data_IF_445643991336
#
_entry.id   IF_445643991336
#
_cell.length_a   1.000
_cell.length_b   1.000
_cell.length_c   1.000
_cell.angle_alpha   90.00
_cell.angle_beta   90.00
_cell.angle_gamma   90.00
#
_symmetry.space_group_name_H-M   'P 1'
#
loop_
_entity.id
_entity.type
_entity.pdbx_description
1 polymer ?
#
# COMPACT_ATOMS: atom_id res chain seq x y z
N UNK A 1 14.22 -7.44 15.88
CA UNK A 1 13.77 -6.07 16.83
C UNK A 1 14.47 -4.72 16.40
N UNK A 2 16.01 -4.66 16.57
CA UNK A 2 16.70 -3.36 16.35
C UNK A 2 16.59 -2.77 15.07
N UNK A 3 16.52 -3.76 14.23
CA UNK A 3 17.07 -3.27 12.89
C UNK A 3 16.20 -2.70 11.89
N UNK A 4 14.56 -2.99 12.38
CA UNK A 4 13.75 -1.94 11.50
C UNK A 4 13.27 -0.64 12.33
N UNK A 5 13.79 -0.21 13.64
CA UNK A 5 13.36 0.98 14.28
C UNK A 5 14.82 1.54 14.86
N UNK A 6 16.33 1.37 13.52
CA UNK A 6 17.24 2.25 13.42
C UNK A 6 17.64 2.64 12.22
N UNK A 7 18.72 3.67 11.84
CA UNK A 7 19.07 3.27 9.95
C UNK A 7 20.03 2.08 10.25
N UNK A 8 19.86 2.04 8.84
CA UNK A 8 20.46 0.50 8.09
C UNK A 8 22.39 1.02 7.94
N UNK A 9 23.02 0.50 8.57
CA UNK A 9 24.01 0.47 8.23
C UNK A 9 24.85 0.10 7.18
N UNK A 10 24.22 -0.46 6.27
CA UNK A 10 24.51 -1.19 4.45
C UNK A 10 25.27 -0.02 4.02
N UNK A 11 25.40 -0.24 2.88
CA UNK A 11 26.16 0.47 1.48
C UNK A 11 24.00 1.06 1.07
N UNK A 12 24.56 2.80 0.92
CA UNK A 12 23.19 3.14 0.78
C UNK A 12 21.92 3.43 1.27
N UNK A 13 22.06 2.66 2.60
CA UNK A 13 21.04 2.49 3.43
C UNK A 13 19.74 1.32 3.12
N UNK A 14 20.40 0.47 2.30
CA UNK A 14 19.59 -0.77 1.92
C UNK A 14 19.07 -1.40 2.97
N UNK A 15 17.72 -2.18 3.09
CA UNK A 15 17.07 -2.83 3.87
C UNK A 15 18.06 -3.95 3.55
N UNK A 16 18.61 -4.53 4.85
CA UNK A 16 19.32 -5.95 5.49
C UNK A 16 18.05 -7.06 5.56
N UNK A 17 17.38 -7.30 4.33
CA UNK A 17 15.93 -8.75 3.45
C UNK A 17 16.45 -9.58 4.69
N UNK A 18 17.98 -10.42 4.41
CA UNK A 18 18.05 -11.43 5.04
C UNK A 18 18.49 -11.57 6.41
N UNK A 19 17.76 -10.52 7.52
CA UNK A 19 17.62 -9.95 8.59
C UNK A 19 16.50 -9.77 9.39
N UNK A 20 15.67 -9.64 8.12
CA UNK A 20 14.02 -8.88 9.01
C UNK A 20 13.06 -9.64 8.67
N UNK A 21 12.49 -10.72 9.80
CA UNK A 21 11.57 -11.55 9.73
C UNK A 21 10.05 -10.75 9.94
N UNK A 22 9.06 -11.42 9.72
CA UNK A 22 7.41 -11.27 9.84
C UNK A 22 7.38 -10.65 11.31
N UNK A 23 7.94 -11.81 12.33
CA UNK A 23 7.50 -10.80 13.93
C UNK A 23 8.08 -9.66 14.16
N UNK A 24 9.40 -9.47 12.94
CA UNK A 24 9.66 -7.63 13.53
C UNK A 24 8.44 -7.12 13.40
N UNK A 25 7.74 -6.88 12.69
CA UNK A 25 7.42 -5.78 11.68
C UNK A 25 6.34 -5.33 12.64
N UNK A 26 5.22 -5.52 13.94
CA UNK A 26 4.33 -5.31 14.46
C UNK A 26 5.07 -4.48 15.45
N UNK A 27 5.87 -4.93 16.27
CA UNK A 27 6.53 -4.32 17.03
C UNK A 27 7.31 -3.00 16.64
N UNK A 28 8.08 -3.06 15.40
CA UNK A 28 8.52 -1.95 14.90
C UNK A 28 7.39 -0.88 14.31
N UNK A 29 6.43 -1.14 14.22
CA UNK A 29 5.33 0.12 13.59
C UNK A 29 5.12 0.70 14.99
N UNK A 30 4.72 -0.69 15.46
CA UNK A 30 3.99 0.85 17.46
C UNK A 30 5.21 1.39 18.29
N UNK A 31 6.56 1.11 17.47
CA UNK A 31 7.88 1.42 18.71
C UNK A 31 7.90 3.12 17.38
N UNK A 32 7.94 2.62 15.92
CA UNK A 32 8.17 4.04 14.93
C UNK A 32 7.13 5.00 15.18
N UNK A 33 6.12 4.37 15.25
CA UNK A 33 4.68 4.97 15.48
C UNK A 33 4.77 6.29 17.18
N UNK A 34 5.23 5.86 17.84
CA UNK A 34 5.71 6.58 18.93
C UNK A 34 6.23 7.22 19.18
N UNK A 35 7.73 7.05 18.73
CA UNK A 35 8.68 8.09 18.22
C UNK A 35 7.93 9.20 17.48
N UNK A 36 7.28 8.99 15.93
CA UNK A 36 6.94 9.90 15.00
C UNK A 36 5.69 11.05 16.01
N UNK A 37 4.73 10.15 17.05
CA UNK A 37 4.15 11.04 17.46
C UNK A 37 4.98 11.61 18.62
N UNK A 38 6.07 11.59 19.02
CA UNK A 38 6.93 12.25 20.09
C UNK A 38 7.74 13.68 19.36
N UNK A 39 7.94 13.04 18.07
CA UNK A 39 8.71 14.40 16.91
C UNK A 39 7.49 15.16 16.80
N UNK A 40 6.74 14.86 16.23
CA UNK A 40 4.97 15.84 16.40
C UNK A 40 5.07 16.39 17.78
N UNK A 41 4.89 15.61 18.89
CA UNK A 41 4.69 16.76 20.18
C UNK A 41 5.77 18.06 20.44
N UNK A 42 7.00 17.70 19.83
CA UNK A 42 7.91 18.84 19.83
C UNK A 42 7.97 19.77 18.95
N UNK A 43 7.06 19.57 17.79
CA UNK A 43 6.86 20.61 17.28
C UNK A 43 5.70 21.46 17.42
N UNK A 44 4.70 20.97 18.18
CA UNK A 44 3.25 21.84 18.63
C UNK A 44 3.57 22.35 19.96
N UNK A 45 5.13 21.67 20.78
CA UNK A 45 5.03 22.30 22.29
C UNK A 45 6.41 23.33 22.11
N UNK A 46 6.80 23.24 20.70
CA UNK A 46 7.70 24.44 20.83
C UNK A 46 6.99 25.97 21.27
N UNK A 47 7.97 27.00 21.88
CA UNK A 47 7.20 27.51 22.77
C UNK A 47 7.64 29.10 21.78
N UNK A 48 8.72 28.98 20.58
CA UNK A 48 8.69 29.69 19.24
C UNK A 48 7.68 29.75 18.70
N UNK A 49 7.75 31.11 18.26
CA UNK A 49 6.86 31.26 16.99
C UNK A 49 7.20 30.74 16.14
N UNK A 50 5.88 30.37 15.51
CA UNK A 50 6.37 29.04 13.97
C UNK A 50 7.17 30.00 13.01
N UNK A 51 8.09 29.19 12.64
CA UNK A 51 9.06 29.29 11.22
C UNK A 51 8.86 28.18 10.38
N UNK A 52 9.33 28.72 8.93
CA UNK A 52 9.48 27.49 8.30
C UNK A 52 10.42 26.46 8.74
N UNK A 53 11.00 26.32 9.31
CA UNK A 53 12.48 25.66 10.02
C UNK A 53 11.74 25.32 10.83
N UNK A 54 11.32 25.67 12.22
CA UNK A 54 11.09 24.88 13.10
C UNK A 54 9.45 24.13 12.95
N UNK A 55 8.58 24.49 11.99
CA UNK A 55 7.65 23.54 11.42
C UNK A 55 7.40 22.82 10.77
N UNK A 56 7.41 23.68 9.37
CA UNK A 56 7.70 22.63 8.22
C UNK A 56 8.50 22.26 7.64
N UNK A 57 9.63 22.49 7.99
CA UNK A 57 11.28 21.55 7.99
C UNK A 57 11.13 20.56 9.02
N UNK A 58 10.61 20.66 9.99
CA UNK A 58 10.81 20.20 11.39
C UNK A 58 9.68 19.19 10.40
N UNK A 59 8.64 18.78 10.03
CA UNK A 59 7.35 18.61 10.13
C UNK A 59 7.82 17.53 9.10
N UNK A 60 8.68 17.98 8.47
CA UNK A 60 8.70 16.82 6.64
C UNK A 60 10.33 16.06 6.98
N UNK A 61 10.82 16.52 8.33
CA UNK A 61 11.18 15.19 8.98
C UNK A 61 11.09 14.11 9.84
N UNK A 62 9.68 14.45 10.38
CA UNK A 62 9.23 13.56 11.51
C UNK A 62 8.71 12.55 10.73
N UNK A 63 8.50 11.42 11.21
CA UNK A 63 8.29 10.02 11.05
C UNK A 63 9.16 9.15 9.59
N UNK A 64 10.60 10.04 9.28
CA UNK A 64 11.30 8.62 8.94
C UNK A 64 11.48 7.71 9.11
N UNK A 65 11.44 7.49 9.72
CA UNK A 65 11.66 6.16 10.75
C UNK A 65 10.66 5.02 10.08
N UNK A 66 9.51 5.65 10.23
CA UNK A 66 8.02 4.92 10.01
C UNK A 66 7.71 4.78 8.58
N UNK A 67 7.96 5.79 7.79
CA UNK A 67 8.11 5.94 6.64
C UNK A 67 9.15 4.92 5.77
N UNK A 68 10.47 5.03 6.20
CA UNK A 68 11.12 3.71 5.73
C UNK A 68 10.48 2.20 6.16
N UNK A 69 9.99 1.75 7.11
CA UNK A 69 9.64 0.85 7.60
C UNK A 69 8.36 0.47 6.57
N UNK A 70 7.51 1.34 6.61
CA UNK A 70 6.09 1.73 5.72
C UNK A 70 6.21 0.60 4.52
N UNK A 71 7.79 1.23 4.36
CA UNK A 71 8.21 1.63 2.52
C UNK A 71 8.04 -0.10 2.23
N UNK A 72 8.99 -0.40 3.02
CA UNK A 72 9.97 -2.23 3.04
C UNK A 72 8.85 -2.82 3.00
N UNK A 73 7.90 -2.85 3.98
CA UNK A 73 6.70 -3.88 4.68
C UNK A 73 5.82 -3.85 3.47
N UNK A 74 5.12 -2.72 2.77
CA UNK A 74 4.07 -2.94 1.57
C UNK A 74 4.45 -2.96 0.40
N UNK A 75 5.96 -2.73 0.15
CA UNK A 75 6.71 -3.33 -1.19
C UNK A 75 6.79 -4.56 -0.85
N UNK A 76 6.73 -5.64 0.04
CA UNK A 76 6.92 -6.84 0.24
C UNK A 76 5.77 -7.50 -0.13
N UNK A 77 4.40 -7.20 1.07
CA UNK A 77 3.57 -7.26 0.97
C UNK A 77 2.24 -7.09 -0.86
N UNK A 78 3.13 -6.27 -1.32
CA UNK A 78 2.77 -6.10 -3.23
C UNK A 78 3.49 -7.37 -3.61
N UNK A 79 4.67 -7.22 -3.50
CA UNK A 79 5.61 -8.04 -4.51
C UNK A 79 5.89 -9.81 -3.87
N UNK A 80 5.74 -9.91 -2.71
CA UNK A 80 6.23 -11.47 -2.54
C UNK A 80 5.08 -11.61 -0.91
N UNK A 81 3.95 -11.41 -0.95
CA UNK A 81 3.02 -11.36 0.25
C UNK A 81 2.84 -12.92 0.37
N UNK A 82 2.49 -13.09 1.45
CA UNK A 82 1.81 -14.53 2.31
C UNK A 82 0.95 -14.53 3.53
N UNK A 83 0.18 -15.34 3.61
CA UNK A 83 -0.89 -15.13 4.75
C UNK A 83 -0.35 -14.16 5.83
N UNK A 84 0.74 -14.82 6.35
CA UNK A 84 1.34 -13.73 7.73
C UNK A 84 1.80 -12.67 7.44
N UNK A 85 1.57 -12.71 6.34
CA UNK A 85 2.25 -10.64 5.54
C UNK A 85 0.72 -10.16 5.48
N UNK A 86 0.14 -10.99 5.26
CA UNK A 86 -1.57 -10.21 4.76
C UNK A 86 -2.29 -10.21 6.03
N UNK A 87 -2.04 -10.72 7.03
CA UNK A 87 -1.94 -10.69 8.51
C UNK A 87 -2.06 -9.57 9.42
N UNK A 88 -0.43 -9.41 9.23
CA UNK A 88 0.63 -8.50 10.00
C UNK A 88 -0.19 -6.79 9.10
N UNK A 89 -0.55 -6.89 7.88
CA UNK A 89 -0.92 -5.87 6.74
C UNK A 89 -2.31 -5.32 7.38
N UNK A 90 -2.89 -6.11 7.92
CA UNK A 90 -4.73 -6.17 8.49
C UNK A 90 -4.60 -5.65 9.84
N UNK A 91 -3.17 -5.87 10.44
CA UNK A 91 -3.19 -5.55 12.14
C UNK A 91 -2.43 -4.18 12.27
N UNK A 92 -1.43 -3.47 11.24
CA UNK A 92 -0.86 -2.33 11.66
C UNK A 92 -1.86 -1.63 10.52
N UNK A 93 -2.50 -1.89 9.45
CA UNK A 93 -2.81 -0.96 8.59
C UNK A 93 -4.49 -0.11 9.44
N UNK A 94 -4.80 -0.37 10.65
CA UNK A 94 -5.49 0.30 11.28
C UNK A 94 -4.49 1.66 12.24
N UNK A 95 -3.52 1.40 12.62
CA UNK A 95 -2.72 1.94 13.75
C UNK A 95 -1.92 2.92 12.85
N UNK A 96 -1.60 2.66 11.20
CA UNK A 96 -1.15 3.66 10.79
C UNK A 96 -2.13 4.49 10.20
N UNK A 97 -3.34 4.18 9.56
CA UNK A 97 -4.34 5.20 9.37
C UNK A 97 -4.80 6.04 11.41
N UNK A 98 -4.75 5.94 12.14
CA UNK A 98 -5.09 6.45 12.82
C UNK A 98 -3.80 7.16 13.40
N UNK A 99 -2.52 7.30 13.13
CA UNK A 99 -1.45 7.89 13.18
C UNK A 99 -1.54 8.80 12.37
N UNK A 100 -1.99 8.99 11.11
CA UNK A 100 -2.35 9.69 10.02
C UNK A 100 -3.09 10.54 10.23
N UNK A 101 -4.62 10.20 11.15
CA UNK A 101 -5.39 10.95 11.01
C UNK A 101 -4.93 11.63 12.65
N UNK A 102 -4.04 11.24 13.22
CA UNK A 102 -4.07 12.15 14.30
C UNK A 102 -3.00 13.05 14.24
N UNK A 103 -1.83 13.00 12.83
CA UNK A 103 -1.80 14.09 11.94
C UNK A 103 -2.29 15.20 11.65
N UNK A 104 -2.97 14.34 10.93
CA UNK A 104 -3.75 15.96 9.43
C UNK A 104 -4.85 16.20 10.01
N UNK A 105 -5.35 15.94 10.96
CA UNK A 105 -6.28 16.66 11.96
C UNK A 105 -5.83 17.73 13.23
N UNK A 106 -4.63 17.36 13.73
CA UNK A 106 -4.42 17.55 14.62
C UNK A 106 -4.43 19.38 14.50
N UNK A 107 -5.58 20.39 15.42
CA UNK A 107 -5.56 21.30 15.33
C UNK A 107 -4.16 22.49 15.94
N UNK A 108 -3.89 22.06 16.69
CA UNK A 108 -2.05 22.69 17.20
C UNK A 108 -0.87 22.68 15.92
N UNK A 109 -0.94 21.57 15.44
CA UNK A 109 -0.03 21.28 14.13
C UNK A 109 -0.66 22.26 13.11
N UNK A 110 -1.50 22.33 13.03
CA UNK A 110 -2.50 22.84 11.63
C UNK A 110 -2.26 24.60 11.52
N UNK A 111 -2.65 25.05 13.09
CA UNK A 111 -2.14 26.33 13.51
C UNK A 111 -1.02 26.71 13.39
N UNK A 112 0.19 25.90 13.34
CA UNK A 112 1.60 26.32 13.52
C UNK A 112 2.12 26.47 11.81
N UNK A 113 1.20 25.43 11.08
CA UNK A 113 1.39 25.51 9.78
C UNK A 113 1.02 26.41 8.79
N UNK A 114 -0.32 26.84 9.27
CA UNK A 114 -1.32 27.78 8.80
C UNK A 114 -0.39 29.28 9.29
N UNK A 115 0.05 29.61 10.34
CA UNK A 115 0.71 30.64 10.52
C UNK A 115 2.02 31.40 10.03
N UNK A 116 2.71 30.04 9.21
CA UNK A 116 3.77 30.06 8.22
C UNK A 116 3.34 30.43 7.09
N UNK A 117 2.07 29.88 7.03
CA UNK A 117 1.78 29.93 5.29
C UNK A 117 1.01 31.37 5.09
N UNK A 118 0.21 31.75 6.21
CA UNK A 118 -0.20 32.60 6.12
C UNK A 118 1.05 34.32 6.21
N UNK A 119 2.27 34.25 6.06
CA UNK A 119 3.33 34.95 5.87
C UNK A 119 3.98 34.53 5.02
N UNK A 120 3.56 33.85 3.95
CA UNK A 120 4.09 33.20 2.64
C UNK A 120 4.71 34.35 1.61
N UNK A 121 4.01 35.18 1.76
CA UNK A 121 4.62 36.77 0.94
C UNK A 121 5.88 37.36 0.91
N UNK A 122 5.76 37.22 2.90
CA UNK A 122 6.69 37.90 3.53
C UNK A 122 8.12 37.13 3.81
N UNK A 123 8.45 35.84 3.43
CA UNK A 123 9.24 34.93 3.62
C UNK A 123 10.26 35.26 2.61
N UNK A 124 11.37 35.06 2.94
CA UNK A 124 12.11 34.70 1.81
C UNK A 124 12.89 33.25 1.27
N UNK A 125 11.45 32.56 0.80
CA UNK A 125 11.99 31.13 0.56
C UNK A 125 12.41 30.65 -0.98
N UNK A 126 13.40 30.04 -0.85
CA UNK A 126 13.46 29.42 -3.01
C UNK A 126 12.02 28.91 -2.91
N UNK A 127 12.25 28.37 -4.62
CA UNK A 127 10.86 27.91 -5.05
C UNK A 127 10.68 26.70 -4.42
N UNK A 128 11.43 25.79 -4.15
CA UNK A 128 11.40 24.20 -3.59
C UNK A 128 10.65 24.36 -2.14
N UNK A 129 11.14 25.69 -1.35
CA UNK A 129 10.88 25.51 0.02
C UNK A 129 9.23 26.13 -0.09
N UNK A 130 8.91 27.11 -0.99
CA UNK A 130 7.32 27.76 -1.24
C UNK A 130 6.68 26.62 -1.56
N UNK A 131 7.39 25.89 -1.86
CA UNK A 131 6.35 24.62 -3.04
C UNK A 131 5.98 23.87 -1.68
N UNK A 132 7.05 22.95 -0.82
CA UNK A 132 6.62 22.48 0.19
C UNK A 132 5.87 23.10 1.31
N UNK A 133 6.30 24.14 1.60
CA UNK A 133 4.98 25.29 2.45
C UNK A 133 3.71 24.93 1.86
N UNK A 134 3.32 24.91 0.33
CA UNK A 134 2.41 25.09 -0.05
C UNK A 134 1.17 23.74 -0.09
N UNK A 135 2.35 22.67 -0.51
CA UNK A 135 2.05 20.88 -0.61
C UNK A 135 1.79 20.75 1.27
N UNK A 136 2.03 21.46 1.88
CA UNK A 136 1.64 21.16 3.47
C UNK A 136 0.68 21.62 3.66
N UNK A 137 0.49 22.72 3.69
CA UNK A 137 -0.95 23.48 3.84
C UNK A 137 -1.80 23.02 3.61
N UNK A 138 -1.67 22.59 1.67
CA UNK A 138 -2.81 21.95 0.65
C UNK A 138 -3.37 20.30 1.68
N UNK A 139 -2.10 19.80 2.04
CA UNK A 139 -2.38 18.55 2.47
C UNK A 139 -3.32 18.34 3.59
N UNK A 140 -2.61 19.07 4.86
CA UNK A 140 -3.88 19.50 5.79
C UNK A 140 -5.10 20.04 5.33
N UNK A 141 -5.31 20.78 4.67
CA UNK A 141 -6.83 21.40 4.44
C UNK A 141 -7.44 20.23 3.31
N UNK A 142 -6.47 19.51 2.70
CA UNK A 142 -7.57 18.29 1.70
C UNK A 142 -7.84 16.79 2.43
N UNK A 143 -6.95 17.38 3.80
CA UNK A 143 -7.24 16.31 4.74
C UNK A 143 -8.13 16.21 5.98
N UNK A 144 -8.94 17.60 5.70
CA UNK A 144 -10.06 18.01 6.87
C UNK A 144 -9.13 18.91 8.09
N UNK A 145 -8.29 19.40 8.31
CA UNK A 145 -7.69 19.91 8.96
C UNK A 145 -8.86 21.18 9.78
N UNK A 146 -9.60 21.78 8.42
CA UNK A 146 -10.81 23.07 8.15
C UNK A 146 -11.93 22.57 8.88
N UNK A 147 -11.98 21.06 9.08
CA UNK A 147 -13.20 20.35 9.62
C UNK A 147 -13.60 21.41 10.52
N UNK A 148 -14.82 21.33 11.51
CA UNK A 148 -15.70 21.47 12.78
C UNK A 148 -14.71 19.83 13.34
N UNK A 149 -15.07 19.59 14.31
CA UNK A 149 -14.96 18.47 15.40
C UNK A 149 -15.98 17.53 14.98
N UNK A 150 -17.10 17.41 14.87
CA UNK A 150 -17.84 16.60 14.73
C UNK A 150 -17.53 16.07 12.83
N UNK A 151 -17.84 16.60 11.96
CA UNK A 151 -16.53 16.35 10.40
C UNK A 151 -15.48 15.58 11.08
N UNK A 152 -14.53 15.94 11.41
CA UNK A 152 -13.03 15.17 12.03
C UNK A 152 -13.50 14.31 12.45
N UNK A 153 -14.24 13.58 13.36
CA UNK A 153 -14.63 12.53 13.88
C UNK A 153 -15.00 11.57 12.87
N UNK A 154 -16.11 12.00 11.97
CA UNK A 154 -16.38 11.33 10.63
C UNK A 154 -15.73 11.06 9.41
N UNK A 155 -14.82 12.13 9.13
CA UNK A 155 -13.32 11.77 8.38
C UNK A 155 -12.61 10.83 9.45
N UNK A 156 -12.30 10.63 10.33
CA UNK A 156 -11.32 9.14 10.95
C UNK A 156 -11.90 8.02 11.00
N UNK A 157 -13.75 8.25 10.81
CA UNK A 157 -14.32 6.86 10.53
C UNK A 157 -14.17 6.52 9.02
N UNK A 158 -14.10 7.22 8.49
CA UNK A 158 -14.22 6.81 7.10
C UNK A 158 -12.56 6.54 6.73
N UNK A 159 -11.91 7.11 6.80
CA UNK A 159 -10.18 6.85 6.48
C UNK A 159 -10.08 5.52 6.95
N UNK A 160 -10.30 5.08 8.30
CA UNK A 160 -10.45 3.60 8.49
C UNK A 160 -11.10 3.23 8.41
N UNK A 161 -12.46 2.92 7.77
CA UNK A 161 -13.01 2.11 6.94
C UNK A 161 -12.30 1.77 5.60
N UNK A 162 -12.13 3.07 5.07
CA UNK A 162 -11.50 2.92 3.70
C UNK A 162 -10.18 2.01 3.65
N UNK A 163 -9.34 2.48 4.73
CA UNK A 163 -8.12 1.77 4.57
C UNK A 163 -7.98 0.05 4.94
N UNK A 164 -8.79 0.00 5.49
CA UNK A 164 -9.84 -1.96 5.79
C UNK A 164 -10.10 -2.14 4.27
N UNK A 165 -11.38 -1.34 3.96
CA UNK A 165 -11.71 -1.79 2.69
C UNK A 165 -10.52 -2.12 1.54
N UNK A 166 -10.02 -0.96 1.01
CA UNK A 166 -8.87 -1.14 -0.04
C UNK A 166 -8.22 -2.51 0.18
N UNK A 167 -7.28 -2.92 1.41
CA UNK A 167 -6.56 -4.13 1.70
C UNK A 167 -7.51 -4.94 1.27
N UNK A 168 -8.74 -5.20 2.12
CA UNK A 168 -9.71 -6.53 1.78
C UNK A 168 -9.61 -7.01 0.05
N UNK A 169 -10.03 -5.72 -0.61
CA UNK A 169 -10.39 -5.78 -2.10
C UNK A 169 -8.92 -6.15 -2.65
N UNK A 170 -7.67 -5.41 -2.55
CA UNK A 170 -6.73 -6.80 -3.10
C UNK A 170 -6.53 -7.85 -2.42
N UNK A 171 -6.66 -8.39 -1.58
CA UNK A 171 -6.31 -9.81 -0.68
C UNK A 171 -7.74 -10.83 -2.08
N UNK A 172 -8.74 -10.25 -1.86
CA UNK A 172 -9.84 -10.86 -2.48
C UNK A 172 -9.86 -10.66 -4.28
N UNK A 173 -8.88 -9.73 -5.19
CA UNK A 173 -8.40 -10.37 -6.19
C UNK A 173 -7.35 -10.94 -6.19
N UNK A 174 -6.29 -10.90 -5.08
CA UNK A 174 -4.95 -11.89 -5.87
C UNK A 174 -5.69 -13.24 -5.00
N UNK A 175 -7.04 -13.60 -4.63
CA UNK A 175 -7.40 -14.97 -4.08
C UNK A 175 -8.08 -15.05 -5.33
N UNK A 176 -8.67 -14.64 -5.79
CA UNK A 176 -9.46 -15.10 -7.19
C UNK A 176 -8.22 -15.17 -8.86
N UNK A 177 -7.24 -14.39 -8.71
CA UNK A 177 -6.42 -14.70 -9.45
C UNK A 177 -5.43 -15.95 -9.30
N UNK A 178 -5.20 -16.36 -8.16
CA UNK A 178 -4.77 -17.68 -7.66
C UNK A 178 -5.68 -18.66 -7.87
N UNK A 179 -7.34 -18.43 -7.49
CA UNK A 179 -8.02 -19.80 -7.62
C UNK A 179 -8.28 -20.16 -9.02
N UNK A 180 -7.95 -19.61 -9.54
CA UNK A 180 -8.25 -20.07 -11.42
C UNK A 180 -7.16 -21.04 -11.55
N UNK A 181 -7.37 -21.94 -12.37
CA UNK A 181 -6.84 -22.97 -12.88
C UNK A 181 -7.43 -23.54 -14.26
N UNK A 182 -6.67 -22.87 -15.39
CA UNK A 182 -7.38 -23.39 -16.54
C UNK A 182 -6.06 -25.03 -17.01
N UNK A 183 -6.63 -26.34 -16.42
CA UNK A 183 -6.10 -27.13 -16.71
C UNK A 183 -6.02 -28.33 -18.07
N UNK A 184 -5.38 -27.92 -18.92
CA UNK A 184 -5.20 -28.78 -20.06
C UNK A 184 -4.43 -29.51 -20.65
N UNK A 185 -4.68 -31.22 -21.05
CA UNK A 185 -4.24 -31.83 -20.85
C UNK A 185 -3.90 -32.59 -22.52
N UNK A 186 -4.63 -32.20 -23.71
CA UNK A 186 -4.74 -32.14 -25.20
C UNK A 186 -3.76 -31.19 -25.48
N UNK A 187 -2.60 -31.46 -26.22
CA UNK A 187 -1.37 -30.61 -26.80
C UNK A 187 -2.61 -29.97 -27.99
N UNK A 188 -2.91 -30.34 -28.71
CA UNK A 188 -3.63 -29.87 -29.98
C UNK A 188 -4.59 -28.52 -29.62
N UNK A 189 -5.00 -28.26 -28.06
CA UNK A 189 -6.42 -27.57 -27.67
C UNK A 189 -4.65 -26.13 -27.67
N UNK A 190 -3.76 -26.39 -27.72
CA UNK A 190 -2.78 -25.02 -27.42
C UNK A 190 -1.97 -24.87 -28.33
N UNK A 191 -2.88 -25.25 -29.53
CA UNK A 191 -2.03 -24.28 -31.31
C UNK A 191 -2.47 -23.17 -31.18
N UNK A 192 -1.35 -22.51 -31.79
CA UNK A 192 -0.89 -20.90 -31.69
C UNK A 192 -0.17 -20.62 -30.75
N UNK A 193 -0.28 -21.31 -29.37
CA UNK A 193 0.67 -20.81 -28.40
C UNK A 193 2.04 -20.92 -28.87
N UNK A 194 3.29 -19.57 -28.44
CA UNK A 194 4.71 -19.34 -28.17
C UNK A 194 4.80 -20.58 -27.55
N UNK A 195 6.07 -21.26 -27.82
CA UNK A 195 6.40 -22.21 -27.27
C UNK A 195 7.28 -21.90 -25.65
N UNK A 196 7.60 -20.69 -25.30
CA UNK A 196 8.22 -20.31 -24.17
C UNK A 196 6.54 -20.67 -22.94
N UNK A 197 5.06 -19.76 -23.51
CA UNK A 197 4.02 -20.08 -22.64
C UNK A 197 3.97 -21.23 -22.90
N UNK A 198 3.64 -22.23 -23.28
CA UNK A 198 3.85 -23.86 -23.34
C UNK A 198 4.43 -24.30 -22.11
N UNK A 199 5.80 -24.13 -22.19
CA UNK A 199 6.83 -24.61 -21.30
C UNK A 199 6.80 -23.67 -20.03
N UNK A 200 6.23 -22.51 -19.44
CA UNK A 200 6.05 -21.71 -18.26
C UNK A 200 4.85 -22.41 -17.65
N UNK A 201 3.55 -22.75 -18.63
CA UNK A 201 2.29 -23.75 -18.19
C UNK A 201 2.36 -24.90 -17.80
N UNK A 202 3.53 -25.78 -18.36
CA UNK A 202 3.42 -27.13 -18.27
C UNK A 202 4.79 -27.24 -16.80
N UNK A 203 5.62 -26.24 -17.01
CA UNK A 203 6.42 -26.17 -15.51
C UNK A 203 5.83 -26.33 -14.42
N UNK A 204 4.79 -24.65 -14.38
CA UNK A 204 3.30 -24.92 -13.27
C UNK A 204 2.55 -26.14 -12.90
N UNK A 205 2.31 -26.45 -14.10
CA UNK A 205 1.60 -28.03 -13.93
C UNK A 205 2.08 -29.32 -12.93
N UNK A 206 3.58 -29.36 -13.48
CA UNK A 206 4.59 -29.63 -12.71
C UNK A 206 5.03 -29.75 -11.51
N UNK A 207 5.27 -28.38 -11.00
CA UNK A 207 5.50 -27.65 -9.52
C UNK A 207 3.61 -28.00 -8.73
N UNK A 208 2.40 -28.49 -9.52
CA UNK A 208 1.13 -28.56 -8.96
C UNK A 208 1.32 -29.78 -8.74
N UNK A 209 1.82 -31.09 -9.69
CA UNK A 209 2.00 -32.49 -9.36
C UNK A 209 0.91 -32.67 -10.71
N UNK A 210 0.74 -31.39 -11.63
CA UNK A 210 -0.17 -32.58 -12.89
C UNK A 210 0.36 -32.77 -14.06
N UNK A 211 -0.22 -33.43 -14.65
CA UNK A 211 0.46 -33.94 -16.04
C UNK A 211 -0.58 -32.57 -17.09
N UNK A 212 0.48 -32.18 -18.43
CA UNK A 212 -0.25 -31.17 -19.08
C UNK A 212 0.23 -29.81 -19.01
N UNK A 213 -0.85 -29.10 -18.83
CA UNK A 213 -0.09 -27.67 -19.01
C UNK A 213 -1.54 -26.84 -17.95
N UNK A 214 -0.94 -26.05 -16.46
CA UNK A 214 -1.49 -24.83 -15.74
C UNK A 214 -1.65 -23.72 -16.71
N UNK A 215 -2.77 -22.95 -16.91
CA UNK A 215 -2.75 -21.82 -17.16
C UNK A 215 -4.10 -20.90 -16.18
N UNK A 216 -2.98 -19.65 -15.61
CA UNK A 216 -3.73 -18.78 -14.88
C UNK A 216 -4.33 -17.60 -15.06
N UNK A 217 -5.03 -16.65 -14.43
CA UNK A 217 -5.38 -15.07 -14.32
C UNK A 217 -3.87 -14.08 -13.92
N UNK A 218 -2.98 -14.78 -13.93
CA UNK A 218 -1.46 -14.09 -13.65
C UNK A 218 -1.55 -13.40 -15.36
N UNK A 219 -0.63 -12.25 -15.37
CA UNK A 219 -0.69 -11.69 -16.56
C UNK A 219 0.23 -11.94 -17.91
N UNK A 220 1.68 -12.84 -17.55
CA UNK A 220 1.92 -13.60 -18.10
C UNK A 220 1.64 -15.03 -18.50
N UNK A 221 0.72 -15.21 -18.20
CA UNK A 221 -0.20 -16.69 -18.23
C UNK A 221 -1.33 -16.38 -19.26
N UNK A 222 -1.98 -15.38 -18.79
CA UNK A 222 -3.52 -15.08 -19.24
C UNK A 222 -3.06 -14.05 -20.99
N UNK A 223 -2.18 -13.15 -20.96
CA UNK A 223 -1.98 -12.32 -21.96
C UNK A 223 -1.69 -13.16 -23.10
N UNK A 224 -0.41 -13.97 -23.38
CA UNK A 224 -0.22 -15.28 -24.48
C UNK A 224 -1.36 -15.89 -25.03
N UNK A 225 -1.89 -16.75 -23.61
CA UNK A 225 -3.24 -17.41 -23.84
C UNK A 225 -4.48 -16.46 -24.40
N UNK A 226 -4.97 -16.03 -24.45
CA UNK A 226 -5.53 -14.75 -24.91
C UNK A 226 -5.51 -14.22 -26.18
N UNK A 227 -3.94 -14.01 -26.57
CA UNK A 227 -3.43 -13.87 -27.86
C UNK A 227 -3.47 -14.90 -28.91
N UNK A 228 -2.70 -16.06 -28.63
CA UNK A 228 -2.29 -16.81 -29.25
C UNK A 228 -3.15 -18.21 -29.76
N UNK A 229 -3.76 -18.63 -28.28
CA UNK A 229 -4.48 -19.93 -28.83
C UNK A 229 -5.24 -20.00 -29.64
N UNK A 230 -5.12 -20.62 -30.85
CA UNK A 230 -6.21 -20.90 -31.73
C UNK A 230 -8.12 -21.09 -31.17
N UNK A 231 -8.14 -22.03 -30.13
CA UNK A 231 -9.28 -22.45 -30.06
C UNK A 231 -10.28 -21.34 -29.22
N UNK A 232 -11.13 -21.27 -29.61
CA UNK A 232 -11.91 -19.89 -29.52
C UNK A 232 -12.79 -19.99 -28.17
N UNK A 233 -12.87 -21.12 -27.57
CA UNK A 233 -14.03 -21.54 -26.63
C UNK A 233 -12.89 -21.41 -25.15
N UNK A 234 -11.85 -22.24 -25.78
CA UNK A 234 -10.63 -21.52 -24.25
C UNK A 234 -10.72 -20.20 -24.28
N UNK A 235 -10.32 -19.80 -25.41
CA UNK A 235 -10.22 -18.13 -24.97
C UNK A 235 -11.04 -17.41 -24.35
N UNK A 236 -12.76 -17.48 -24.79
CA UNK A 236 -13.50 -17.53 -24.18
C UNK A 236 -13.70 -17.54 -22.27
N UNK A 237 -13.56 -18.85 -22.44
CA UNK A 237 -13.02 -19.07 -20.85
C UNK A 237 -12.50 -18.41 -19.98
N UNK A 238 -11.35 -18.64 -20.55
CA UNK A 238 -10.30 -17.03 -19.56
C UNK A 238 -10.58 -16.03 -19.37
N UNK A 239 -10.87 -15.69 -20.89
CA UNK A 239 -11.04 -14.26 -21.09
C UNK A 239 -12.42 -13.89 -19.60
N UNK A 240 -13.54 -14.25 -19.63
CA UNK A 240 -14.55 -14.59 -19.01
C UNK A 240 -14.45 -14.74 -17.59
N UNK A 241 -13.15 -16.03 -17.20
CA UNK A 241 -13.21 -15.33 -15.86
C UNK A 241 -12.04 -14.76 -15.16
N UNK A 242 -11.33 -13.72 -15.76
CA UNK A 242 -10.43 -12.98 -16.24
C UNK A 242 -10.77 -11.39 -16.13
N UNK A 243 -12.50 -11.34 -16.29
CA UNK A 243 -13.30 -10.09 -16.51
C UNK A 243 -14.11 -10.26 -15.49
N UNK A 244 -14.44 -11.41 -14.76
CA UNK A 244 -15.34 -11.47 -13.69
C UNK A 244 -14.67 -11.15 -12.18
N UNK A 245 -13.36 -10.91 -11.64
CA UNK A 245 -12.66 -11.57 -10.83
C UNK A 245 -13.11 -10.51 -9.36
N UNK A 246 -13.26 -11.29 -8.90
CA UNK A 246 -14.03 -10.16 -7.91
C UNK A 246 -15.07 -9.96 -7.84
N UNK A 247 -16.36 -10.72 -8.43
CA UNK A 247 -17.55 -10.27 -9.05
C UNK A 247 -18.06 -11.39 -9.57
N UNK A 248 -17.80 -13.04 -8.30
CA UNK A 248 -18.70 -13.88 -8.61
C UNK A 248 -19.47 -14.80 -7.58
N UNK A 249 -20.15 -13.69 -6.66
CA UNK A 249 -21.00 -14.12 -5.62
C UNK A 249 -20.19 -15.58 -4.46
N UNK A 250 -19.13 -15.13 -4.47
CA UNK A 250 -18.58 -16.07 -3.44
C UNK A 250 -17.17 -15.28 -2.35
N UNK A 251 -16.90 -15.85 -1.48
CA UNK A 251 -16.26 -15.11 -0.45
C UNK A 251 -14.76 -14.75 -0.69
N UNK A 252 -14.13 -14.07 -2.13
CA UNK A 252 -13.91 -12.87 -2.71
C UNK A 252 -14.15 -11.86 -3.47
N UNK A 253 -16.21 -12.18 -3.28
CA UNK A 253 -17.02 -10.85 -4.07
C UNK A 253 -16.08 -9.28 -3.15
N UNK A 254 -16.17 -8.52 -4.27
CA UNK A 254 -15.74 -7.14 -3.87
C UNK A 254 -17.29 -5.81 -4.25
N UNK A 255 -18.05 -6.82 -4.69
CA UNK A 255 -19.45 -6.19 -5.22
C UNK A 255 -19.71 -5.16 -3.47
N UNK A 256 -19.78 -5.54 -2.75
CA UNK A 256 -20.00 -4.87 -1.34
C UNK A 256 -18.91 -4.17 -1.19
N UNK A 257 -17.76 -4.12 -1.22
CA UNK A 257 -16.51 -3.39 -1.24
C UNK A 257 -16.65 -2.10 -2.21
N UNK A 258 -16.87 -2.15 -3.00
CA UNK A 258 -17.06 -1.27 -3.87
C UNK A 258 -18.43 -0.23 -3.65
N UNK A 259 -19.43 -0.80 -2.96
CA UNK A 259 -21.03 0.17 -2.54
C UNK A 259 -20.20 1.17 -1.33
N UNK A 260 -19.82 0.49 -0.26
CA UNK A 260 -19.28 1.48 0.86
C UNK A 260 -18.70 2.80 0.57
#
# INVERSE_FOLDING_TARGET
MKTLTSTFNTKHNTAPFSQIKLEDYKPAFIENIAKAKAEIDAIITNSEAPTFENTIVALDFSGEQLDRLSSIFFNLNSAETCDEMQKIAQEVSPLLTEFSNDIALNEDLFKRVKAVYDQKDSLNLTTEQATLLDKKFKGFSRNGALLNEEDKLKLREIDTELAKIKLTYGENVLAETNNYQLHITNEADLKGLPDGAKEMAASLAKSKELEGWVFTLDFPSYLPFVTYVENRELRKEIAIAGGKKSFQDNEFDNKENVKR
#
